data_IF_866530982078
#
_entry.id   IF_866530982078
#
_cell.length_a   1.000
_cell.length_b   1.000
_cell.length_c   1.000
_cell.angle_alpha   90.00
_cell.angle_beta   90.00
_cell.angle_gamma   90.00
#
_symmetry.space_group_name_H-M   'P 1'
#
loop_
_entity.id
_entity.type
_entity.pdbx_description
1 polymer ?
#
# COMPACT_ATOMS: atom_id res chain seq x y z
N UNK A 1 27.94 -7.67 5.35
CA UNK A 1 27.13 -8.56 5.25
C UNK A 1 25.66 -8.19 4.36
N UNK A 2 25.05 -9.38 3.61
CA UNK A 2 23.85 -8.76 2.96
C UNK A 2 23.00 -8.96 3.50
N UNK A 3 21.99 -8.37 3.50
CA UNK A 3 20.33 -8.72 4.59
C UNK A 3 18.98 -8.13 3.37
N UNK A 4 18.18 -9.10 3.97
CA UNK A 4 17.15 -9.37 3.42
C UNK A 4 15.87 -8.35 4.10
N UNK A 5 14.53 -7.69 3.66
CA UNK A 5 14.80 -6.73 2.58
C UNK A 5 16.20 -5.54 2.75
N UNK A 6 16.68 -5.32 1.56
CA UNK A 6 17.55 -3.98 1.54
C UNK A 6 17.00 -2.85 2.40
N UNK A 7 17.89 -2.51 3.15
CA UNK A 7 17.58 -1.17 4.07
C UNK A 7 17.10 -0.09 2.83
N UNK A 8 17.65 0.03 1.69
CA UNK A 8 17.31 0.74 1.09
C UNK A 8 15.31 0.54 0.38
N UNK A 9 15.30 -0.58 0.11
CA UNK A 9 13.78 -0.76 -0.07
C UNK A 9 13.02 -1.08 0.81
N UNK A 10 13.50 -1.54 1.97
CA UNK A 10 12.32 -1.04 3.20
C UNK A 10 12.18 0.16 3.36
N UNK A 11 13.24 1.21 3.06
CA UNK A 11 13.03 2.71 3.25
C UNK A 11 12.33 3.45 2.55
N UNK A 12 11.92 2.81 0.44
CA UNK A 12 11.26 2.96 -0.08
C UNK A 12 9.58 2.70 0.53
N UNK A 13 9.66 1.62 1.11
CA UNK A 13 8.01 1.15 1.09
C UNK A 13 8.01 2.06 2.59
N UNK A 14 8.72 2.10 3.08
CA UNK A 14 8.07 3.01 4.72
C UNK A 14 7.27 4.12 4.40
N UNK A 15 7.94 5.00 3.26
CA UNK A 15 7.56 6.40 2.90
C UNK A 15 6.52 6.31 1.61
N UNK A 16 4.96 6.45 1.34
CA UNK A 16 3.97 6.27 0.41
C UNK A 16 4.72 7.01 -0.61
N UNK A 17 4.83 8.58 -0.45
CA UNK A 17 5.26 8.91 -1.34
C UNK A 17 6.44 8.56 -2.60
N UNK A 18 7.58 7.70 -1.64
CA UNK A 18 9.04 7.46 -2.26
C UNK A 18 8.17 6.02 -2.75
N UNK A 19 7.34 5.37 -2.34
CA UNK A 19 7.07 4.02 -3.18
C UNK A 19 6.16 4.78 -4.42
N UNK A 20 5.36 5.34 -3.91
CA UNK A 20 4.56 6.32 -5.00
C UNK A 20 5.53 6.52 -6.96
N UNK A 21 6.28 7.45 -6.60
CA UNK A 21 7.09 8.40 -7.18
C UNK A 21 8.51 7.15 -7.80
N UNK A 22 8.40 6.26 -6.96
CA UNK A 22 9.22 4.90 -7.40
C UNK A 22 9.11 4.05 -8.86
N UNK A 23 7.63 3.60 -7.86
CA UNK A 23 6.57 2.61 -9.17
C UNK A 23 5.69 3.80 -10.28
N UNK A 24 5.96 5.02 -10.43
CA UNK A 24 5.40 5.73 -11.21
C UNK A 24 5.61 5.30 -12.89
N UNK A 25 4.86 5.08 -13.62
CA UNK A 25 5.13 4.10 -14.85
C UNK A 25 5.39 2.54 -14.69
N UNK A 26 5.78 2.04 -13.60
CA UNK A 26 6.03 0.83 -14.04
C UNK A 26 4.19 -0.05 -13.47
N UNK A 27 3.79 0.45 -12.62
CA UNK A 27 2.62 -0.02 -12.43
C UNK A 27 1.42 1.04 -12.13
N UNK A 28 -0.12 0.16 -12.23
CA UNK A 28 -1.24 1.22 -12.10
C UNK A 28 -1.62 1.39 -10.51
N UNK A 29 -0.94 3.22 -10.28
CA UNK A 29 -1.06 3.31 -9.00
C UNK A 29 -2.61 4.02 -9.20
N UNK A 30 -3.47 4.47 -7.82
CA UNK A 30 -4.69 5.76 -7.70
C UNK A 30 -3.62 6.98 -7.57
N UNK A 31 -3.99 7.55 -8.40
CA UNK A 31 -3.39 9.33 -8.86
C UNK A 31 -3.37 9.78 -7.06
N UNK A 32 -2.36 10.13 -7.05
CA UNK A 32 -1.54 10.62 -6.23
C UNK A 32 -0.94 12.33 -6.29
N UNK A 33 -1.51 13.32 -5.15
CA UNK A 33 -0.91 14.31 -5.00
C UNK A 33 -0.06 14.82 -3.68
N UNK A 34 1.04 15.69 -3.65
CA UNK A 34 1.31 15.83 -2.27
C UNK A 34 2.31 16.79 -2.45
N UNK A 35 2.09 18.28 -1.20
CA UNK A 35 2.46 19.41 -1.18
C UNK A 35 4.24 19.17 -0.87
N UNK A 36 4.95 20.10 -1.75
CA UNK A 36 5.97 20.40 -1.61
C UNK A 36 6.63 20.31 0.03
N UNK A 37 7.68 19.63 0.31
CA UNK A 37 8.21 20.42 1.86
C UNK A 37 8.31 21.10 1.81
N UNK A 38 7.92 21.87 3.02
CA UNK A 38 8.18 23.29 4.09
C UNK A 38 8.55 23.30 5.05
N UNK A 39 10.06 23.67 4.94
CA UNK A 39 10.23 23.98 6.85
C UNK A 39 9.72 25.19 7.66
N UNK A 40 8.70 26.03 6.96
CA UNK A 40 7.77 26.52 7.89
C UNK A 40 6.34 26.14 7.75
N UNK A 41 5.15 26.77 8.41
CA UNK A 41 4.02 26.72 8.73
C UNK A 41 3.51 26.87 7.58
N UNK A 42 2.70 26.30 6.94
CA UNK A 42 2.01 26.45 5.33
C UNK A 42 1.18 26.62 5.61
N UNK A 43 -0.33 27.34 4.96
CA UNK A 43 -1.12 27.23 4.67
C UNK A 43 -1.67 26.48 2.74
N UNK A 44 -1.95 25.45 3.43
CA UNK A 44 -2.12 24.16 2.63
C UNK A 44 -3.39 24.60 1.56
N UNK A 45 -4.55 25.55 1.72
CA UNK A 45 -5.82 25.59 1.33
C UNK A 45 -5.72 25.99 0.03
N UNK A 46 -4.57 26.66 -0.94
CA UNK A 46 -4.48 26.51 -2.38
C UNK A 46 -4.13 25.38 -2.90
N UNK A 47 -3.57 24.14 -2.07
CA UNK A 47 -2.80 22.98 -2.79
C UNK A 47 -4.23 21.67 -2.84
N UNK A 48 -5.17 22.04 -0.99
CA UNK A 48 -6.25 21.04 -1.14
C UNK A 48 -6.99 21.28 -2.08
N UNK A 49 -7.02 22.81 -2.29
CA UNK A 49 -8.22 23.22 -3.67
C UNK A 49 -8.07 23.08 -4.88
N UNK A 50 -7.00 22.76 -5.54
CA UNK A 50 -6.81 22.17 -6.37
C UNK A 50 -6.36 20.87 -6.84
N UNK A 51 -5.81 20.09 -5.28
CA UNK A 51 -5.43 18.46 -5.30
C UNK A 51 -7.59 18.25 -5.63
N UNK A 52 -8.11 18.51 -5.17
CA UNK A 52 -9.77 18.26 -4.83
C UNK A 52 -9.88 18.78 -6.85
N UNK A 53 -9.72 19.49 -7.32
CA UNK A 53 -10.06 19.76 -8.81
C UNK A 53 -9.66 18.63 -9.62
N UNK A 54 -8.34 17.93 -9.25
CA UNK A 54 -7.47 17.09 -9.92
C UNK A 54 -7.98 15.64 -9.68
N UNK A 55 -8.49 15.57 -8.06
CA UNK A 55 -8.67 14.15 -7.74
C UNK A 55 -10.19 13.79 -7.50
N UNK A 56 -10.75 14.79 -7.79
CA UNK A 56 -12.79 14.67 -7.14
C UNK A 56 -12.62 14.36 -5.35
N UNK A 57 -13.72 14.35 -4.82
CA UNK A 57 -14.49 14.02 -3.63
C UNK A 57 -15.16 12.64 -4.07
N UNK A 58 -15.64 11.90 -3.02
CA UNK A 58 -13.67 11.67 -1.96
C UNK A 58 -12.67 11.74 -2.44
N UNK A 59 -11.52 11.63 -1.21
CA UNK A 59 -10.77 11.12 -1.78
C UNK A 59 -9.65 10.32 -0.43
N UNK A 60 -8.66 10.38 -0.39
CA UNK A 60 -8.28 9.49 0.71
C UNK A 60 -6.82 10.35 1.17
N UNK A 61 -6.61 10.78 2.21
CA UNK A 61 -5.85 11.69 3.07
C UNK A 61 -5.04 10.61 3.43
N UNK A 62 -3.90 10.44 3.80
CA UNK A 62 -2.64 9.96 3.97
C UNK A 62 -1.38 10.36 4.62
N UNK A 63 -0.98 10.30 5.67
CA UNK A 63 0.61 10.40 5.88
C UNK A 63 1.27 9.75 5.38
N UNK A 64 2.46 10.11 4.98
CA UNK A 64 3.54 9.22 4.59
C UNK A 64 4.04 8.43 4.91
N UNK A 65 4.42 8.20 6.38
CA UNK A 65 4.79 7.37 7.28
C UNK A 65 3.47 7.03 7.77
N UNK A 66 3.63 5.31 8.49
CA UNK A 66 2.39 5.02 9.28
C UNK A 66 2.19 3.41 8.91
N UNK A 67 1.45 3.12 9.69
CA UNK A 67 1.25 1.53 9.45
C UNK A 67 -0.03 1.00 9.77
N UNK A 68 -0.91 0.08 9.73
CA UNK A 68 -2.25 -0.44 9.80
C UNK A 68 -3.20 0.38 9.26
N UNK A 69 -3.54 1.20 8.75
CA UNK A 69 -4.63 2.10 8.09
C UNK A 69 -4.57 3.54 9.16
N UNK A 70 -4.05 3.44 10.43
CA UNK A 70 -4.65 4.43 11.46
C UNK A 70 -3.80 5.90 11.27
N UNK A 71 -3.43 6.23 10.06
CA UNK A 71 -3.30 7.57 9.44
C UNK A 71 -3.78 7.49 8.16
N UNK A 72 -5.05 6.86 7.61
CA UNK A 72 -5.86 6.46 6.40
C UNK A 72 -7.02 7.30 6.91
N UNK A 73 -7.32 8.63 5.70
CA UNK A 73 -8.86 9.14 6.20
C UNK A 73 -9.42 8.72 4.93
N UNK A 74 -10.84 8.85 4.59
CA UNK A 74 -11.83 8.87 3.53
C UNK A 74 -12.17 10.39 3.82
N UNK A 75 -11.91 11.44 3.51
CA UNK A 75 -12.24 12.65 3.20
C UNK A 75 -13.56 12.97 2.03
N UNK A 76 -14.32 13.80 2.45
CA UNK A 76 -15.84 13.73 1.46
C UNK A 76 -16.29 15.47 1.59
N UNK A 77 -14.97 16.00 1.83
CA UNK A 77 -15.07 17.29 2.32
C UNK A 77 -14.05 17.95 2.08
N UNK A 78 -13.67 19.85 1.98
CA UNK A 78 -12.50 19.92 1.88
C UNK A 78 -12.56 19.87 3.58
N UNK A 79 -13.13 20.44 4.13
CA UNK A 79 -12.73 20.66 5.91
C UNK A 79 -12.29 19.58 6.28
N UNK A 80 -12.95 18.41 5.68
CA UNK A 80 -12.36 17.52 6.31
C UNK A 80 -10.49 16.96 5.95
N UNK A 81 -10.69 17.38 4.72
CA UNK A 81 -8.90 17.36 4.51
C UNK A 81 -8.06 18.33 5.50
N UNK A 82 -8.63 19.46 5.49
CA UNK A 82 -7.88 20.20 6.44
C UNK A 82 -8.05 20.02 7.79
N UNK A 83 -8.83 19.24 8.65
CA UNK A 83 -8.87 19.20 10.03
C UNK A 83 -7.88 17.82 9.89
N UNK A 84 -7.44 16.99 9.07
CA UNK A 84 -6.38 16.06 9.42
C UNK A 84 -4.91 16.53 9.44
N UNK A 85 -4.61 17.71 8.02
CA UNK A 85 -3.14 18.16 8.25
C UNK A 85 -2.70 18.61 9.37
N UNK A 86 -1.67 17.99 9.58
CA UNK A 86 -1.00 17.99 10.96
C UNK A 86 0.24 18.56 10.91
N UNK A 87 1.40 18.42 11.47
CA UNK A 87 3.02 18.50 11.15
C UNK A 87 3.83 17.55 10.61
N UNK A 88 2.88 16.47 10.21
CA UNK A 88 4.03 15.19 9.42
C UNK A 88 3.31 15.73 7.85
N UNK A 89 4.10 14.76 7.17
CA UNK A 89 3.98 15.15 5.54
C UNK A 89 2.65 13.85 5.14
N UNK A 90 2.47 14.44 4.38
CA UNK A 90 1.00 14.00 4.05
C UNK A 90 0.97 13.75 2.20
N UNK A 91 0.04 12.79 1.92
CA UNK A 91 -0.46 13.02 0.43
C UNK A 91 -1.69 12.83 0.56
N UNK A 92 -2.56 13.30 -0.59
CA UNK A 92 -3.89 13.26 -0.79
C UNK A 92 -4.11 12.56 -2.03
N UNK A 93 -4.96 11.10 -2.22
CA UNK A 93 -4.91 10.19 -3.50
C UNK A 93 -6.44 10.07 -3.90
N UNK A 94 -6.80 9.97 -5.16
CA UNK A 94 -7.98 9.50 -5.54
C UNK A 94 -8.84 8.29 -4.65
N UNK A 95 -9.84 8.22 -4.65
CA UNK A 95 -10.64 7.29 -3.87
C UNK A 95 -10.73 6.29 -4.90
N UNK A 96 -10.42 5.01 -4.87
CA UNK A 96 -11.14 4.27 -6.11
C UNK A 96 -12.28 3.03 -5.20
N UNK A 97 -13.71 2.69 -5.79
CA UNK A 97 -14.47 2.35 -5.61
C UNK A 97 -13.79 0.73 -5.49
N UNK A 98 -14.05 -0.29 -4.47
CA UNK A 98 -13.68 -1.60 -4.49
C UNK A 98 -14.51 -2.15 -3.27
N UNK A 99 -15.81 -1.49 -2.77
CA UNK A 99 -16.55 -2.57 -2.19
C UNK A 99 -15.75 -2.53 -0.81
N UNK A 100 -14.96 -2.12 -0.12
CA UNK A 100 -13.98 -1.87 0.95
C UNK A 100 -13.30 -2.88 1.11
N UNK A 101 -12.85 -3.78 -0.45
CA UNK A 101 -12.12 -4.56 -0.08
C UNK A 101 -10.98 -4.52 -1.09
N UNK A 102 -9.86 -5.35 -0.43
CA UNK A 102 -8.56 -5.75 -1.44
C UNK A 102 -7.98 -6.87 -1.30
N UNK A 103 -6.69 -6.91 -2.23
CA UNK A 103 -6.13 -8.26 -2.45
C UNK A 103 -4.97 -8.09 -2.01
N UNK A 104 -4.31 -8.75 -1.45
CA UNK A 104 -2.80 -8.92 -0.79
C UNK A 104 -2.39 -10.01 -0.87
N UNK A 105 -1.35 -9.98 -2.13
CA UNK A 105 -0.44 -10.99 -2.66
C UNK A 105 0.73 -10.69 -1.68
N UNK A 106 1.11 -12.07 -1.57
CA UNK A 106 2.57 -12.22 -0.55
C UNK A 106 3.54 -12.74 -1.92
N UNK A 107 4.85 -12.14 -2.18
CA UNK A 107 5.44 -12.35 -2.95
C UNK A 107 7.27 -12.88 -2.27
N UNK A 108 7.72 -13.98 -2.80
CA UNK A 108 9.32 -14.26 -2.41
C UNK A 108 9.70 -14.61 -4.01
N UNK A 109 10.65 -13.84 -3.94
CA UNK A 109 11.51 -13.82 -5.12
C UNK A 109 10.80 -13.20 -6.27
N UNK A 110 10.39 -13.81 -7.36
CA UNK A 110 9.38 -13.98 -8.73
C UNK A 110 8.40 -14.62 -8.92
N UNK A 111 8.35 -14.86 -7.35
CA UNK A 111 6.83 -15.55 -7.33
C UNK A 111 5.43 -15.03 -6.07
N UNK A 112 4.92 -15.04 -6.86
CA UNK A 112 3.60 -14.67 -5.89
C UNK A 112 2.89 -16.00 -5.28
N UNK A 113 3.15 -16.31 -3.78
CA UNK A 113 3.04 -17.31 -3.28
C UNK A 113 1.73 -17.92 -2.46
N UNK A 114 1.32 -16.47 -1.76
CA UNK A 114 0.03 -17.16 -1.16
C UNK A 114 -0.78 -15.86 -1.37
N UNK A 115 -1.96 -15.30 -1.60
CA UNK A 115 -3.02 -14.34 -1.40
C UNK A 115 -3.98 -14.56 -0.69
N UNK A 116 -4.49 -13.26 -0.20
CA UNK A 116 -6.02 -13.52 1.40
C UNK A 116 -6.76 -12.33 0.34
N UNK A 117 -7.94 -12.07 0.40
CA UNK A 117 -9.17 -10.83 -0.20
C UNK A 117 -9.41 -10.44 1.52
N UNK A 118 -9.12 -9.32 1.34
CA UNK A 118 -9.85 -8.56 3.11
C UNK A 118 -11.13 -7.94 2.80
N UNK A 119 -11.72 -7.67 3.31
CA UNK A 119 -13.35 -6.92 3.14
C UNK A 119 -13.60 -6.45 4.77
N UNK A 120 -14.39 -5.00 4.73
CA UNK A 120 -14.63 -4.41 6.13
C UNK A 120 -15.99 -4.10 5.70
N UNK A 121 -17.35 -4.43 6.10
CA UNK A 121 -17.95 -4.13 5.87
C UNK A 121 -19.00 -2.18 6.32
N UNK A 122 -18.39 -2.26 7.42
CA UNK A 122 -17.89 -1.07 7.55
C UNK A 122 -17.18 0.09 7.70
N UNK A 123 -15.82 -0.55 7.06
CA UNK A 123 -14.52 1.13 6.98
C UNK A 123 -13.94 0.90 5.34
N UNK A 124 -14.12 1.34 4.82
CA UNK A 124 -13.62 1.99 3.55
C UNK A 124 -11.74 0.72 3.75
N UNK A 125 -11.65 0.90 4.39
CA UNK A 125 -10.43 0.34 4.88
C UNK A 125 -10.40 -1.33 5.61
N UNK A 126 -9.50 -2.51 4.54
CA UNK A 126 -9.95 -3.61 4.37
C UNK A 126 -9.25 -4.06 5.45
N UNK A 127 -8.05 -3.50 5.69
CA UNK A 127 -7.18 -4.10 7.40
C UNK A 127 -8.41 -4.65 8.43
N UNK A 128 -7.43 -5.81 9.02
CA UNK A 128 -7.84 -6.82 9.66
C UNK A 128 -7.75 -5.95 10.97
N UNK A 129 -6.70 -5.51 11.11
CA UNK A 129 -6.54 -4.44 12.24
C UNK A 129 -7.64 -3.52 12.46
N UNK A 130 -8.40 -3.09 11.79
CA UNK A 130 -9.65 -1.96 11.94
C UNK A 130 -10.70 -3.21 11.47
N UNK A 131 -10.87 -3.88 12.45
CA UNK A 131 -12.29 -5.13 11.87
C UNK A 131 -12.81 -5.64 10.83
N UNK A 132 -11.39 -5.07 9.78
CA UNK A 132 -11.89 -6.19 8.55
C UNK A 132 -11.74 -7.87 8.33
N UNK A 133 -12.55 -8.41 7.86
CA UNK A 133 -11.98 -10.12 7.50
C UNK A 133 -11.40 -10.72 6.39
N UNK A 134 -10.79 -11.52 6.65
CA UNK A 134 -10.36 -11.92 5.51
C UNK A 134 -10.63 -13.69 5.20
N UNK A 135 -10.24 -13.71 3.81
CA UNK A 135 -10.84 -15.28 2.98
C UNK A 135 -9.08 -15.56 2.17
N UNK A 136 -9.24 -17.05 2.10
CA UNK A 136 -8.41 -17.39 0.73
C UNK A 136 -8.47 -16.76 -0.45
N UNK A 137 -8.03 -16.21 -1.20
CA UNK A 137 -7.91 -15.92 -2.78
C UNK A 137 -7.34 -16.27 -3.73
N UNK A 138 -7.65 -16.30 -4.60
CA UNK A 138 -6.53 -17.32 -5.80
C UNK A 138 -6.79 -16.20 -6.68
N UNK A 139 -5.66 -15.59 -7.38
CA UNK A 139 -4.98 -14.28 -7.90
C UNK A 139 -5.24 -14.84 -9.35
N UNK A 140 -5.88 -14.20 -10.23
CA UNK A 140 -5.60 -14.04 -11.46
C UNK A 140 -3.80 -13.72 -11.83
N UNK A 141 -3.55 -14.38 -13.05
CA UNK A 141 -2.10 -14.55 -13.92
C UNK A 141 -1.70 -13.02 -13.69
N UNK A 142 -2.50 -12.04 -14.27
CA UNK A 142 -2.56 -10.59 -13.89
C UNK A 142 -2.20 -9.96 -12.63
N UNK A 143 -3.01 -10.78 -11.60
CA UNK A 143 -2.44 -9.95 -10.33
C UNK A 143 -1.12 -10.19 -9.96
N UNK A 144 -0.94 -11.32 -10.08
CA UNK A 144 0.15 -12.14 -9.76
C UNK A 144 1.79 -11.41 -10.77
N UNK A 145 1.44 -11.23 -11.70
CA UNK A 145 2.68 -10.15 -12.27
C UNK A 145 2.69 -9.28 -11.91
N UNK A 146 1.06 -8.34 -11.50
CA UNK A 146 1.35 -7.13 -11.02
C UNK A 146 2.53 -7.01 -9.61
N UNK A 147 1.47 -7.81 -8.40
CA UNK A 147 2.44 -7.86 -7.57
C UNK A 147 4.22 -7.93 -7.93
N UNK A 148 4.47 -8.69 -8.24
CA UNK A 148 5.48 -9.67 -8.84
C UNK A 148 6.63 -8.32 -9.32
N UNK A 149 6.12 -7.53 -10.37
CA UNK A 149 6.29 -6.08 -10.88
C UNK A 149 6.71 -5.43 -10.24
N UNK A 150 6.13 -5.09 -8.87
CA UNK A 150 6.00 -3.88 -7.59
C UNK A 150 6.76 -4.15 -7.15
N UNK A 151 6.74 -5.37 -6.41
CA UNK A 151 8.13 -6.09 -5.53
C UNK A 151 9.42 -5.89 -6.41
N UNK A 152 9.54 -6.30 -7.94
CA UNK A 152 10.84 -6.23 -8.28
C UNK A 152 11.68 -5.05 -8.40
N UNK A 153 10.47 -3.89 -8.60
CA UNK A 153 11.11 -2.07 -9.18
C UNK A 153 11.19 -2.06 -7.60
N UNK A 154 11.16 -2.26 -6.53
CA UNK A 154 11.13 -1.76 -5.53
C UNK A 154 12.74 -2.22 -5.34
N UNK A 155 12.74 -3.86 -5.42
CA UNK A 155 14.25 -4.38 -5.11
C UNK A 155 13.97 -4.80 -4.05
N UNK A 156 12.53 -5.31 -3.51
CA UNK A 156 12.21 -6.53 -2.60
C UNK A 156 12.91 -7.97 -2.82
N UNK A 157 12.97 -8.26 -1.84
CA UNK A 157 13.49 -10.34 -1.58
C UNK A 157 12.41 -10.32 -1.53
N UNK A 158 11.43 -10.24 -0.41
CA UNK A 158 9.89 -10.69 -0.47
C UNK A 158 9.57 -9.35 0.30
N UNK A 159 7.77 -9.58 0.14
CA UNK A 159 7.09 -8.52 0.47
C UNK A 159 5.42 -8.74 0.02
N UNK A 160 4.70 -7.76 0.53
CA UNK A 160 2.57 -8.22 0.64
C UNK A 160 2.68 -6.97 -0.13
N UNK A 161 2.10 -7.51 -1.48
CA UNK A 161 1.46 -6.37 -2.08
C UNK A 161 0.22 -6.46 -2.52
N UNK A 162 -1.04 -4.68 -1.80
CA UNK A 162 -1.78 -4.53 -1.51
C UNK A 162 -2.79 -4.10 -3.29
N UNK A 163 -3.47 -4.98 -3.79
CA UNK A 163 -4.23 -4.65 -4.98
C UNK A 163 -6.03 -4.36 -5.08
N UNK A 164 -6.36 -3.24 -5.58
CA UNK A 164 -7.39 -2.62 -5.15
C UNK A 164 -8.31 -2.52 -6.38
N UNK A 165 -9.25 -2.78 -7.18
CA UNK A 165 -9.90 -2.96 -8.35
C UNK A 165 -9.11 -4.00 -9.21
N UNK A 166 -8.61 -5.27 -9.11
CA UNK A 166 -8.02 -5.92 -9.70
C UNK A 166 -6.93 -5.46 -10.57
N UNK A 167 -6.44 -4.50 -10.50
CA UNK A 167 -5.18 -3.78 -11.33
C UNK A 167 -4.69 -2.59 -10.86
N UNK A 168 -4.86 -2.14 -9.54
CA UNK A 168 -4.35 -0.89 -9.00
C UNK A 168 -3.48 -1.79 -7.84
N UNK A 169 -2.22 -0.94 -7.61
CA UNK A 169 -1.46 -1.41 -6.52
C UNK A 169 -1.71 0.09 -5.79
N UNK A 170 -1.93 -0.51 -4.62
CA UNK A 170 -2.21 0.35 -3.64
C UNK A 170 -1.10 0.70 -2.71
N UNK A 171 -0.68 -0.27 -2.28
CA UNK A 171 0.62 -0.35 -1.64
C UNK A 171 1.51 -1.19 -1.29
N UNK A 172 2.87 -1.10 -1.39
CA UNK A 172 3.80 -2.27 -1.11
C UNK A 172 4.06 -2.19 0.29
N UNK A 173 4.22 -3.70 1.10
CA UNK A 173 4.99 -3.82 2.33
C UNK A 173 6.18 -4.46 2.50
N UNK A 174 6.91 -3.77 2.64
CA UNK A 174 8.26 -4.84 2.65
C UNK A 174 8.44 -5.63 4.11
N UNK A 175 7.51 -5.77 4.87
CA UNK A 175 7.43 -6.91 5.91
C UNK A 175 5.68 -6.81 6.04
N UNK A 176 5.24 -8.04 5.56
CA UNK A 176 3.94 -8.21 5.20
C UNK A 176 3.86 -9.40 6.51
N UNK A 177 2.57 -8.78 7.15
CA UNK A 177 1.91 -9.70 8.17
C UNK A 177 1.67 -11.37 7.82
N UNK A 178 3.12 -11.78 7.68
CA UNK A 178 2.85 -13.53 7.34
C UNK A 178 1.65 -14.39 8.00
N UNK A 179 1.63 -13.70 9.42
CA UNK A 179 1.02 -14.34 10.42
C UNK A 179 -0.42 -14.57 9.94
N UNK A 180 -1.00 -13.53 9.48
CA UNK A 180 -2.27 -13.40 9.32
C UNK A 180 -2.88 -13.91 7.94
N UNK A 181 -1.80 -13.95 6.80
CA UNK A 181 -1.86 -14.66 6.05
C UNK A 181 -1.90 -15.92 5.52
N UNK A 182 -1.08 -16.48 6.69
CA UNK A 182 -0.99 -17.69 7.32
C UNK A 182 -1.91 -18.91 7.69
N UNK A 183 -2.92 -17.78 8.37
CA UNK A 183 -4.24 -18.22 9.28
C UNK A 183 -5.29 -18.11 8.64
N UNK A 184 -4.98 -17.30 7.70
CA UNK A 184 -5.84 -17.18 6.52
C UNK A 184 -6.27 -18.41 5.57
N UNK A 185 -5.08 -18.38 4.99
CA UNK A 185 -4.88 -19.21 3.87
C UNK A 185 -4.12 -20.96 4.15
N UNK A 186 -3.51 -21.36 5.37
CA UNK A 186 -3.38 -22.15 5.42
C UNK A 186 -1.90 -22.55 4.96
N UNK A 187 -1.31 -21.73 4.70
CA UNK A 187 -0.11 -21.20 4.07
C UNK A 187 1.13 -20.60 4.70
N UNK A 188 2.10 -21.29 4.99
CA UNK A 188 2.86 -20.65 5.73
C UNK A 188 4.52 -20.50 4.67
N UNK A 189 4.18 -18.64 4.59
CA UNK A 189 5.18 -18.29 4.04
C UNK A 189 6.92 -18.26 4.51
N UNK A 190 7.29 -18.63 5.16
CA UNK A 190 8.56 -18.37 6.22
C UNK A 190 9.03 -19.32 5.73
N UNK A 191 8.78 -20.68 5.08
CA UNK A 191 9.88 -21.23 4.76
C UNK A 191 10.60 -21.33 3.12
N UNK A 192 9.78 -20.61 2.83
CA UNK A 192 9.67 -19.86 1.11
C UNK A 192 10.71 -18.96 1.31
N UNK A 193 10.72 -17.70 2.13
CA UNK A 193 11.60 -16.79 2.46
C UNK A 193 13.15 -17.62 2.52
N UNK A 194 13.04 -18.50 3.32
CA UNK A 194 14.52 -18.51 3.93
C UNK A 194 14.67 -19.84 3.17
N UNK A 195 14.36 -20.14 2.10
CA UNK A 195 14.81 -20.71 1.11
C UNK A 195 15.37 -19.94 0.04
N UNK A 196 14.70 -18.93 -0.17
CA UNK A 196 14.98 -18.24 -1.36
C UNK A 196 16.76 -16.75 -0.79
N UNK A 197 16.08 -16.78 0.41
CA UNK A 197 17.49 -16.38 1.51
C UNK A 197 18.63 -17.45 0.79
N UNK A 198 18.57 -18.39 1.11
CA UNK A 198 19.63 -19.45 1.09
C UNK A 198 20.00 -19.56 -0.22
N UNK A 199 19.29 -19.40 -1.61
CA UNK A 199 19.31 -19.48 -2.51
C UNK A 199 20.47 -18.04 -2.99
N UNK A 200 20.30 -16.96 -2.24
CA UNK A 200 20.60 -15.86 -2.69
C UNK A 200 22.28 -15.31 -2.05
N UNK A 201 22.59 -16.33 -1.44
CA UNK A 201 24.15 -16.60 -0.08
C UNK A 201 25.12 -17.04 -1.05
#
# INVERSE_FOLDING_TARGET
IRVFNSASSIALCDNKVSTYLHLQNTVKQPKTLFPPLSFFSQDYSDFVEKAVAVLGLPLVFKECCGSFGAQVFLCRTTDEIMSHIGEKPFLLQEYIECNNSDVRIEVVGNEAIAAMRRYNPDDFRSNITNGGTAEPYEPTDSEKELAITACSAIGLDFGGVDIIGGDTVCEVNSNAHIINLAETTGIDVAPMIFEHIGECL
#
